data_IF_110819573355
#
_entry.id   IF_110819573355
#
_cell.length_a   1.000
_cell.length_b   1.000
_cell.length_c   1.000
_cell.angle_alpha   90.00
_cell.angle_beta   90.00
_cell.angle_gamma   90.00
#
_symmetry.space_group_name_H-M   'P 1'
#
loop_
_entity.id
_entity.type
_entity.pdbx_description
1 polymer ?
#
# COMPACT_ATOMS: atom_id res chain seq x y z
N UNK A 1 15.66 -21.28 37.56
CA UNK A 1 14.97 -20.77 35.65
C UNK A 1 13.92 -21.52 35.64
N UNK A 2 12.72 -20.55 35.47
CA UNK A 2 11.26 -20.72 35.13
C UNK A 2 11.55 -21.76 33.81
N UNK A 3 10.42 -22.37 34.50
CA UNK A 3 10.27 -23.67 33.32
C UNK A 3 9.20 -23.31 32.18
N UNK A 4 9.92 -23.47 31.26
CA UNK A 4 9.25 -23.35 29.98
C UNK A 4 8.13 -24.14 29.30
N UNK A 5 6.68 -23.86 29.38
CA UNK A 5 5.67 -24.84 29.17
C UNK A 5 5.53 -24.84 27.81
N UNK A 6 5.55 -25.55 26.89
CA UNK A 6 5.36 -25.41 25.48
C UNK A 6 3.86 -24.56 25.01
N UNK A 7 3.41 -24.24 24.16
CA UNK A 7 2.43 -23.35 24.09
C UNK A 7 1.08 -24.30 23.93
N UNK A 8 1.56 -25.46 23.54
CA UNK A 8 0.03 -26.15 23.16
C UNK A 8 -0.64 -26.68 24.29
N UNK A 9 0.88 -27.26 25.59
CA UNK A 9 0.02 -27.88 26.70
C UNK A 9 -0.11 -26.40 27.46
N UNK A 10 -0.09 -25.52 27.33
CA UNK A 10 -0.22 -24.14 28.24
C UNK A 10 -2.16 -24.00 28.16
N UNK A 11 -2.34 -23.89 29.55
CA UNK A 11 -4.02 -23.72 29.52
C UNK A 11 -4.16 -22.93 28.83
N UNK A 12 -6.00 -23.02 28.40
CA UNK A 12 -6.16 -22.17 27.90
C UNK A 12 -6.61 -20.78 27.51
N UNK A 13 -6.48 -20.17 29.17
CA UNK A 13 -6.49 -18.69 29.68
C UNK A 13 -5.25 -18.21 29.14
N UNK A 14 -3.96 -18.76 29.60
CA UNK A 14 -2.50 -17.99 29.42
C UNK A 14 -2.25 -18.37 27.80
N UNK A 15 -2.78 -19.04 27.17
CA UNK A 15 -2.48 -19.03 25.72
C UNK A 15 -3.09 -17.78 25.24
N UNK A 16 -4.59 -17.27 25.65
CA UNK A 16 -5.00 -16.18 25.23
C UNK A 16 -4.26 -15.27 26.04
N UNK A 17 -3.88 -14.95 27.04
CA UNK A 17 -3.28 -13.68 27.44
C UNK A 17 -1.64 -13.62 26.71
N UNK A 18 -0.95 -14.89 26.43
CA UNK A 18 0.33 -14.82 25.38
C UNK A 18 -0.13 -14.08 23.79
N UNK A 19 -0.97 -14.56 23.70
CA UNK A 19 -1.83 -14.14 22.03
C UNK A 19 -2.13 -12.64 22.47
N UNK A 20 -2.78 -12.27 23.18
CA UNK A 20 -2.79 -11.00 23.16
C UNK A 20 -1.57 -9.98 23.80
N UNK A 21 -0.70 -10.33 24.43
CA UNK A 21 0.53 -10.01 23.82
C UNK A 21 1.29 -9.64 22.57
N UNK A 22 1.35 -10.76 22.23
CA UNK A 22 1.38 -10.34 20.61
C UNK A 22 0.70 -9.70 20.21
N UNK A 23 -0.45 -10.30 20.09
CA UNK A 23 -1.27 -9.17 18.79
C UNK A 23 -1.22 -7.76 19.38
N UNK A 24 -1.54 -7.15 18.51
CA UNK A 24 -1.32 -5.41 18.15
C UNK A 24 -1.33 -4.61 17.18
N UNK A 25 0.00 -4.39 17.02
CA UNK A 25 -0.08 -3.67 15.31
C UNK A 25 0.52 -4.65 14.44
N UNK A 26 0.85 -4.91 13.07
CA UNK A 26 1.50 -5.69 12.15
C UNK A 26 2.94 -5.69 11.78
N UNK A 27 3.51 -5.46 13.25
CA UNK A 27 4.78 -4.88 13.31
C UNK A 27 5.55 -3.89 12.49
N UNK A 28 4.52 -2.80 12.56
CA UNK A 28 5.17 -1.62 11.34
C UNK A 28 4.74 -1.67 9.90
N UNK A 29 3.81 -2.87 9.69
CA UNK A 29 3.23 -2.52 8.35
C UNK A 29 2.02 -2.88 8.23
N UNK A 30 1.59 -1.75 7.89
CA UNK A 30 0.17 -0.85 7.35
C UNK A 30 0.09 -1.47 6.56
N UNK A 31 -1.36 -2.42 6.21
CA UNK A 31 -2.20 -3.18 5.52
C UNK A 31 -2.92 -2.01 4.55
N UNK A 32 -3.35 -0.65 4.75
CA UNK A 32 -3.69 0.33 3.80
C UNK A 32 -2.37 0.58 2.82
N UNK A 33 -1.44 0.47 3.18
CA UNK A 33 -0.23 1.24 2.65
C UNK A 33 0.25 0.28 1.38
N UNK A 34 -0.12 -0.94 1.20
CA UNK A 34 0.01 -1.79 -0.25
C UNK A 34 -0.82 -1.48 -0.83
N UNK A 35 -1.61 -0.54 -1.09
CA UNK A 35 -3.05 -0.33 -2.20
C UNK A 35 -2.57 -0.03 -3.12
N UNK A 36 -2.49 -0.96 -4.61
CA UNK A 36 -2.17 -0.15 -5.84
C UNK A 36 -3.11 0.37 -6.00
N UNK A 37 -2.58 1.76 -7.22
CA UNK A 37 -3.82 2.94 -7.64
C UNK A 37 -4.99 2.70 -8.05
N UNK A 38 -6.32 3.41 -7.95
CA UNK A 38 -7.37 3.71 -7.77
C UNK A 38 -7.45 3.21 -9.56
N UNK A 39 -7.37 1.95 -10.59
CA UNK A 39 -7.43 2.16 -11.26
C UNK A 39 -8.72 2.90 -12.11
N UNK A 40 -9.80 3.02 -11.85
CA UNK A 40 -10.91 4.21 -12.09
C UNK A 40 -10.88 6.07 -11.65
N UNK A 41 -9.87 6.16 -11.03
CA UNK A 41 -9.12 7.19 -10.77
C UNK A 41 -8.79 8.38 -11.74
N UNK A 42 -9.47 9.37 -11.99
CA UNK A 42 -8.69 10.21 -12.81
C UNK A 42 -7.88 10.74 -12.40
N UNK A 43 -6.70 10.52 -13.69
CA UNK A 43 -5.28 10.65 -13.55
C UNK A 43 -4.99 11.85 -14.95
N UNK A 44 -5.20 13.62 -14.50
CA UNK A 44 -4.72 14.24 -15.40
C UNK A 44 -3.73 14.13 -16.24
N UNK A 45 -1.96 13.62 -15.40
CA UNK A 45 -1.26 13.18 -15.86
C UNK A 45 -1.20 12.31 -16.83
N UNK A 46 -2.02 11.02 -16.91
CA UNK A 46 -2.31 10.24 -18.30
C UNK A 46 -3.40 11.05 -19.20
N UNK A 47 -3.52 11.62 -19.08
CA UNK A 47 -4.12 12.69 -20.03
C UNK A 47 -2.79 13.71 -20.71
N UNK A 48 -2.32 12.38 -21.75
CA UNK A 48 -1.16 12.89 -22.72
C UNK A 48 -1.04 14.30 -23.63
N UNK A 49 -0.45 14.98 -23.47
CA UNK A 49 -0.47 16.19 -24.28
C UNK A 49 -0.83 16.27 -25.56
N UNK A 50 -2.64 16.21 -25.62
CA UNK A 50 -3.47 16.35 -26.71
C UNK A 50 -2.69 17.88 -27.38
N UNK A 51 -2.48 18.70 -26.84
CA UNK A 51 -1.26 19.95 -27.39
C UNK A 51 -0.15 19.62 -28.12
N UNK A 52 0.82 18.63 -27.97
CA UNK A 52 2.40 18.70 -28.33
C UNK A 52 2.16 17.89 -29.69
N UNK A 53 1.30 17.11 -30.06
CA UNK A 53 1.07 16.74 -31.96
C UNK A 53 0.72 17.01 -32.31
N UNK A 54 -0.53 18.55 -32.07
CA UNK A 54 -1.32 19.27 -33.28
C UNK A 54 0.04 20.40 -33.48
N UNK A 55 0.88 20.83 -32.63
CA UNK A 55 2.19 21.56 -32.88
C UNK A 55 3.27 21.00 -33.94
N UNK A 56 3.24 19.73 -34.13
CA UNK A 56 4.02 19.09 -34.85
C UNK A 56 3.72 19.09 -36.59
N UNK A 57 2.66 19.21 -36.63
CA UNK A 57 1.87 19.00 -38.03
C UNK A 57 1.37 19.90 -38.69
N UNK A 58 1.69 21.35 -38.26
CA UNK A 58 1.70 22.42 -38.89
C UNK A 58 2.44 22.80 -39.83
N UNK A 59 1.54 23.17 -40.95
CA UNK A 59 3.23 23.34 -41.91
C UNK A 59 3.50 25.14 -41.52
N UNK A 60 3.03 25.56 -40.43
CA UNK A 60 3.56 27.30 -40.59
C UNK A 60 3.95 27.60 -38.89
N UNK A 61 5.11 27.63 -38.97
CA UNK A 61 6.15 28.18 -37.84
C UNK A 61 5.77 29.45 -37.62
N UNK A 62 5.15 29.20 -35.96
CA UNK A 62 4.62 31.05 -36.37
C UNK A 62 5.82 31.56 -35.09
N UNK A 63 6.65 31.41 -35.28
CA UNK A 63 7.83 31.93 -34.51
C UNK A 63 8.07 33.41 -35.42
N UNK A 64 7.92 34.46 -34.99
CA UNK A 64 7.65 35.97 -35.31
C UNK A 64 8.50 36.42 -37.05
#
# INVERSE_FOLDING_TARGET
MEKMIPYNKMQKKKQKELAAKKRGSWGGLNPVTRRPPNPRAYNRKKAGKWRDDWLRDLPFDFSD
#
